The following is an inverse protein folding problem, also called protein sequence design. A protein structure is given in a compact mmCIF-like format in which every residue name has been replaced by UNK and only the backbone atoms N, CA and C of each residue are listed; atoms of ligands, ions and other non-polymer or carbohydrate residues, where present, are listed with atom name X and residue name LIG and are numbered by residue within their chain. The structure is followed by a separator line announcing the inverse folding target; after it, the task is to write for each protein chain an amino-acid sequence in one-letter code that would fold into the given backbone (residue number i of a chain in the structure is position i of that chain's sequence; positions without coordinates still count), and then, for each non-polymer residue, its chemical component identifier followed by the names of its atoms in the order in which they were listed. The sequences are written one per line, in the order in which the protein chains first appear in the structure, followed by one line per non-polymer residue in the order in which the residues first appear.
data_IF_639921733729
#
_entry.id   IF_639921733729
#
_cell.length_a   1.000
_cell.length_b   1.000
_cell.length_c   1.000
_cell.angle_alpha   90.00
_cell.angle_beta   90.00
_cell.angle_gamma   90.00
#
_symmetry.space_group_name_H-M   'P 1'
#
loop_
_entity.id
_entity.type
_entity.pdbx_description
1 polymer ?
#
# COMPACT_ATOMS: atom_id res chain seq x y z
N UNK A 1 -12.16 -21.33 23.93
CA UNK A 1 -10.99 -21.20 22.94
C UNK A 1 -11.22 -20.85 21.36
N UNK A 2 -13.20 -20.83 20.89
CA UNK A 2 -13.08 -21.62 19.05
C UNK A 2 -12.90 -19.71 18.51
N UNK A 3 -13.73 -18.45 19.75
CA UNK A 3 -13.12 -17.32 18.99
C UNK A 3 -12.18 -16.29 18.94
N UNK A 4 -10.99 -16.48 19.67
CA UNK A 4 -9.74 -16.66 19.36
C UNK A 4 -9.19 -16.76 18.34
N UNK A 5 -9.22 -18.11 17.93
CA UNK A 5 -8.97 -18.98 16.90
C UNK A 5 -9.46 -18.13 15.21
N UNK A 6 -10.69 -18.08 15.36
CA UNK A 6 -11.69 -16.60 14.58
C UNK A 6 -11.17 -15.99 13.85
N UNK A 7 -10.31 -15.33 15.21
CA UNK A 7 -9.86 -13.89 15.28
C UNK A 7 -8.93 -13.83 14.41
N UNK A 8 -7.93 -14.51 15.03
CA UNK A 8 -6.46 -14.77 14.45
C UNK A 8 -6.16 -15.33 12.95
N UNK A 9 -7.26 -16.14 12.57
CA UNK A 9 -7.53 -16.51 11.26
C UNK A 9 -8.22 -15.41 10.13
N UNK A 10 -9.29 -14.48 10.65
CA UNK A 10 -9.42 -13.54 10.21
C UNK A 10 -8.39 -12.26 10.11
N UNK A 11 -7.93 -12.39 10.95
CA UNK A 11 -6.63 -11.19 10.43
C UNK A 11 -5.87 -11.51 9.88
N UNK A 12 -5.24 -12.97 10.20
CA UNK A 12 -4.32 -13.66 8.71
C UNK A 12 -4.85 -13.03 7.27
N UNK A 13 -6.12 -13.56 6.99
CA UNK A 13 -6.73 -13.64 5.75
C UNK A 13 -7.29 -11.72 5.58
N UNK A 14 -7.31 -10.98 6.44
CA UNK A 14 -7.21 -9.60 6.27
C UNK A 14 -5.64 -9.05 5.65
N UNK A 15 -4.80 -9.62 6.10
CA UNK A 15 -3.69 -9.16 6.44
C UNK A 15 -2.89 -9.37 4.78
N UNK A 16 -3.10 -10.74 4.82
CA UNK A 16 -2.88 -11.52 3.29
C UNK A 16 -3.66 -10.61 1.93
N UNK A 17 -5.16 -10.61 2.05
CA UNK A 17 -5.89 -9.29 1.11
C UNK A 17 -5.19 -8.37 0.97
N UNK A 18 -4.61 -7.31 2.04
CA UNK A 18 -3.97 -6.07 2.38
C UNK A 18 -2.36 -5.96 1.13
N UNK A 19 -1.85 -7.62 1.35
CA UNK A 19 -0.63 -7.52 0.52
C UNK A 19 -1.14 -8.15 -0.59
N UNK A 20 -2.03 -8.69 -1.19
CA UNK A 20 -2.69 -9.27 -2.64
C UNK A 20 -3.05 -7.85 -3.29
N UNK A 21 -4.02 -6.78 -2.62
CA UNK A 21 -4.27 -5.71 -3.09
C UNK A 21 -3.18 -4.53 -3.28
N UNK A 22 -2.21 -4.85 -2.67
CA UNK A 22 -1.03 -3.65 -2.84
C UNK A 22 -0.15 -4.85 -4.18
N UNK A 23 -0.21 -5.63 -4.09
CA UNK A 23 0.88 -6.11 -5.34
C UNK A 23 -0.07 -5.80 -6.68
N UNK A 24 -1.28 -5.77 -6.24
CA UNK A 24 -2.22 -6.23 -7.74
C UNK A 24 -2.02 -4.49 -8.73
N UNK A 25 -2.47 -3.70 -7.30
CA UNK A 25 -2.44 -2.00 -7.66
C UNK A 25 -1.37 -2.10 -8.40
N UNK A 26 -0.35 -2.07 -7.63
CA UNK A 26 0.78 -1.60 -7.76
C UNK A 26 1.68 -2.40 -9.26
N UNK A 27 0.94 -3.47 -9.73
CA UNK A 27 1.19 -4.14 -11.27
C UNK A 27 1.00 -3.51 -12.15
N UNK A 28 -0.04 -2.44 -11.84
CA UNK A 28 -0.89 -2.00 -12.92
C UNK A 28 0.09 -0.53 -13.59
N UNK A 29 1.16 -0.31 -13.28
CA UNK A 29 1.96 0.22 -13.32
C UNK A 29 3.02 -0.02 -14.32
N UNK A 30 3.08 -1.56 -14.81
CA UNK A 30 3.66 -2.14 -14.97
C UNK A 30 3.18 -2.48 -16.51
N UNK A 31 1.57 -2.23 -16.73
CA UNK A 31 0.87 -2.45 -18.06
C UNK A 31 0.28 -1.36 -18.64
N UNK A 32 -0.15 -0.70 -17.86
CA UNK A 32 -1.58 0.46 -18.15
C UNK A 32 -0.52 2.12 -18.83
N UNK A 33 0.60 2.17 -18.41
CA UNK A 33 0.95 3.32 -18.94
C UNK A 33 1.37 3.15 -20.73
N UNK A 34 1.93 2.08 -21.43
CA UNK A 34 1.58 1.51 -22.73
C UNK A 34 0.40 1.52 -23.56
N UNK A 35 -0.60 0.86 -22.91
CA UNK A 35 -2.16 0.62 -23.38
C UNK A 35 -2.84 2.20 -23.51
N UNK A 36 -1.78 3.41 -22.74
CA UNK A 36 -2.42 4.79 -22.85
C UNK A 36 -1.77 5.28 -23.74
N UNK A 37 -1.19 4.68 -24.65
CA UNK A 37 0.06 5.28 -25.19
C UNK A 37 1.10 6.57 -24.92
N UNK A 38 0.86 6.14 -23.56
CA UNK A 38 2.27 6.94 -22.72
C UNK A 38 3.30 6.72 -22.47
N UNK A 39 3.90 6.16 -23.69
CA UNK A 39 5.35 5.28 -24.05
C UNK A 39 6.19 6.39 -22.94
N UNK A 40 6.71 5.72 -21.92
CA UNK A 40 7.54 6.72 -21.63
C UNK A 40 8.94 6.93 -22.29
N UNK A 41 8.91 7.94 -22.61
CA UNK A 41 10.15 8.55 -24.01
C UNK A 41 11.36 8.96 -23.01
N UNK A 42 11.11 9.38 -21.68
CA UNK A 42 12.03 9.34 -20.75
C UNK A 42 11.79 8.31 -19.16
N UNK A 43 12.99 7.73 -18.56
CA UNK A 43 13.20 7.54 -17.27
C UNK A 43 12.54 7.86 -16.46
N UNK A 44 12.94 9.16 -16.38
CA UNK A 44 12.06 9.83 -15.49
C UNK A 44 10.30 9.95 -15.49
N UNK A 45 9.73 9.70 -16.46
CA UNK A 45 8.43 10.09 -16.73
C UNK A 45 7.95 8.24 -15.84
N UNK A 46 8.09 7.05 -16.41
CA UNK A 46 8.61 5.83 -15.82
C UNK A 46 8.46 5.54 -14.18
N UNK A 47 9.88 6.92 -13.70
CA UNK A 47 9.97 6.63 -12.59
C UNK A 47 8.02 7.49 -11.50
N UNK A 48 7.57 7.98 -12.10
CA UNK A 48 6.51 9.02 -11.68
C UNK A 48 5.46 8.40 -11.76
N UNK A 49 5.05 7.26 -13.00
CA UNK A 49 4.46 6.15 -12.47
C UNK A 49 4.54 5.33 -11.48
N UNK A 50 5.68 4.56 -11.61
CA UNK A 50 6.09 3.75 -10.37
C UNK A 50 5.66 4.23 -9.19
N UNK A 51 6.16 5.61 -8.91
CA UNK A 51 6.15 6.00 -7.37
C UNK A 51 4.74 6.64 -7.29
N UNK A 52 3.36 6.73 -8.58
CA UNK A 52 2.48 6.90 -8.68
C UNK A 52 1.57 5.53 -7.95
N UNK A 53 1.75 4.45 -8.52
CA UNK A 53 1.23 3.05 -8.48
C UNK A 53 1.67 2.35 -7.07
N UNK A 54 3.26 2.91 -6.71
CA UNK A 54 3.32 2.22 -5.43
C UNK A 54 2.35 2.88 -4.35
N UNK A 55 2.12 4.72 -4.14
CA UNK A 55 1.46 5.54 -3.35
C UNK A 55 0.22 4.76 -3.30
N UNK A 56 -0.45 4.53 -4.56
CA UNK A 56 -2.00 3.61 -5.04
C UNK A 56 -2.34 2.70 -4.35
N UNK A 57 -0.64 1.40 -4.41
CA UNK A 57 -0.71 0.07 -4.14
C UNK A 57 -0.72 -0.04 -2.67
N UNK A 58 -0.04 0.91 -2.00
CA UNK A 58 -0.06 1.45 -0.21
C UNK A 58 -1.60 1.79 0.23
N UNK A 59 -1.77 2.87 -0.55
CA UNK A 59 -2.91 2.70 0.51
C UNK A 59 -4.27 1.78 0.11
N UNK A 60 -4.64 1.47 -1.39
CA UNK A 60 -5.17 -0.30 -1.28
C UNK A 60 -4.72 -0.74 -0.38
N UNK A 61 -3.65 -1.25 -0.16
CA UNK A 61 -3.25 -2.35 1.05
C UNK A 61 -3.77 -2.32 1.91
N UNK A 62 -3.58 -1.34 2.55
CA UNK A 62 -3.67 -0.31 3.87
C UNK A 62 -5.28 -0.04 4.06
N UNK A 63 -6.14 0.49 3.26
CA UNK A 63 -7.10 0.32 3.27
C UNK A 63 -8.15 -0.58 3.67
N UNK A 64 -7.70 -2.07 2.69
CA UNK A 64 -7.92 -3.23 2.72
C UNK A 64 -8.00 -3.66 3.60
N UNK A 65 -6.85 -3.81 4.61
CA UNK A 65 -6.29 -4.28 5.28
C UNK A 65 -7.00 -3.97 6.76
N UNK A 66 -7.24 -2.79 6.70
CA UNK A 66 -8.32 -1.55 7.91
C UNK A 66 -9.28 -2.47 7.26
N UNK A 67 -9.82 -1.90 6.60
CA UNK A 67 -11.41 -2.57 6.16
C UNK A 67 -11.76 -3.94 6.92
N UNK A 68 -11.10 -4.97 6.31
CA UNK A 68 -11.13 -6.27 6.55
C UNK A 68 -10.67 -6.97 8.12
N UNK A 69 -10.50 -5.90 8.77
CA UNK A 69 -9.57 -6.12 10.44
C UNK A 69 -10.84 -6.85 11.30
N UNK A 70 -10.51 -8.03 11.67
CA UNK A 70 -11.65 -8.60 13.17
C UNK A 70 -11.44 -7.75 14.21
N UNK A 71 -10.27 -6.99 14.58
CA UNK A 71 -10.38 -5.99 15.56
C UNK A 71 -9.19 -5.18 15.33
N UNK A 72 -9.14 -4.01 16.15
CA UNK A 72 -7.96 -3.08 16.24
C UNK A 72 -7.73 -2.83 14.46
N UNK A 73 -8.57 -2.34 13.70
CA UNK A 73 -8.56 -1.71 12.47
C UNK A 73 -7.64 -0.91 11.93
N UNK A 74 -6.77 -0.55 12.55
CA UNK A 74 -5.89 0.85 12.21
C UNK A 74 -4.26 0.06 12.38
N UNK A 75 -4.24 -1.14 13.43
CA UNK A 75 -3.17 -2.09 14.01
C UNK A 75 -3.08 -2.79 12.30
N UNK A 76 -4.36 -3.22 12.06
CA UNK A 76 -4.01 -3.82 10.68
C UNK A 76 -3.49 -3.49 9.58
N UNK A 77 -3.80 -2.07 9.53
CA UNK A 77 -3.13 -0.57 8.41
C UNK A 77 -1.90 -0.58 8.04
N UNK A 78 -1.63 -0.72 10.05
CA UNK A 78 -0.62 0.01 10.01
C UNK A 78 0.78 -1.47 10.10
N UNK A 79 0.37 -2.47 10.21
CA UNK A 79 1.21 -3.70 10.13
C UNK A 79 1.80 -3.69 8.31
N UNK A 80 0.64 -3.02 7.65
CA UNK A 80 1.15 -3.30 6.05
C UNK A 80 1.65 -2.36 5.86
N UNK A 81 1.69 -0.86 6.47
CA UNK A 81 2.32 -0.29 5.92
C UNK A 81 3.98 -0.11 7.23
N UNK A 82 3.88 -0.83 8.06
CA UNK A 82 5.16 -1.34 8.26
C UNK A 82 5.80 -2.09 7.29
N UNK A 83 5.48 -2.47 6.74
CA UNK A 83 5.95 -3.91 5.84
C UNK A 83 6.28 -3.39 4.55
N UNK A 84 5.63 -1.91 4.11
CA UNK A 84 5.91 -1.05 3.06
C UNK A 84 7.58 -0.11 2.76
N UNK A 85 7.17 0.81 4.09
CA UNK A 85 8.33 1.42 4.70
C UNK A 85 9.53 0.13 5.06
N UNK A 86 9.58 -0.91 5.42
CA UNK A 86 10.25 -1.71 5.32
C UNK A 86 11.12 -1.98 4.09
N UNK A 87 10.01 -2.01 3.02
CA UNK A 87 10.34 -2.32 2.07
C UNK A 87 11.24 -1.19 0.64
N UNK A 88 10.49 0.13 1.09
CA UNK A 88 11.13 1.14 0.69
C UNK A 88 12.21 1.18 1.66
N UNK A 89 12.18 1.25 2.35
CA UNK A 89 13.88 1.21 3.72
C UNK A 89 14.83 0.62 2.77
N UNK A 90 14.69 -0.40 2.86
CA UNK A 90 15.28 -1.58 2.39
C UNK A 90 15.69 -1.38 0.69
N UNK A 91 14.94 -1.05 0.06
CA UNK A 91 15.54 -0.63 -1.18
C UNK A 91 16.18 0.54 -1.46
N UNK A 92 15.86 1.36 -1.04
CA UNK A 92 16.68 2.94 -0.83
C UNK A 92 18.32 2.34 -0.23
N UNK A 93 18.10 0.93 0.70
CA UNK A 93 19.47 1.33 1.08
C UNK A 93 20.54 0.13 0.45
N UNK A 94 19.76 -0.53 -0.62
CA UNK A 94 20.23 -1.25 -1.59
C UNK A 94 20.86 -0.84 -2.82
N UNK A 95 19.73 0.15 -3.40
CA UNK A 95 20.03 0.84 -4.41
C UNK A 95 19.12 2.49 -4.75
N UNK A 96 19.57 3.07 -3.46
CA UNK A 96 19.02 4.13 -3.22
C UNK A 96 19.87 4.91 -4.05
N UNK A 97 21.10 5.07 -4.26
CA UNK A 97 22.04 5.97 -4.73
C UNK A 97 21.43 5.45 -6.62
N UNK A 98 20.78 4.79 -6.91
CA UNK A 98 20.89 4.67 -8.61
C UNK A 98 19.61 5.06 -8.75
N UNK A 99 19.05 6.10 -8.08
CA UNK A 99 17.07 7.05 -7.96
C UNK A 99 17.72 8.37 -8.23
N UNK A 100 17.13 8.90 -8.92
CA UNK A 100 16.95 10.40 -8.29
C UNK A 100 16.69 11.17 -7.24
N UNK A 101 17.45 11.98 -6.43
CA UNK A 101 17.02 12.49 -5.05
C UNK A 101 15.41 12.85 -5.11
N UNK A 102 14.87 13.50 -6.18
CA UNK A 102 13.56 14.12 -6.06
C UNK A 102 12.22 12.74 -5.76
N UNK A 103 12.91 11.73 -6.66
CA UNK A 103 11.97 10.24 -6.70
C UNK A 103 12.15 9.96 -5.04
N UNK A 104 13.25 10.05 -4.43
CA UNK A 104 13.42 9.08 -2.61
C UNK A 104 13.05 10.09 -1.71
N UNK A 105 12.98 10.89 -1.96
CA UNK A 105 12.18 12.25 -1.10
C UNK A 105 10.80 12.01 -1.26
N UNK A 106 10.36 11.90 -2.51
CA UNK A 106 9.01 11.51 -2.37
C UNK A 106 8.33 10.33 -2.56
N UNK A 107 9.08 9.18 -2.37
CA UNK A 107 8.38 8.36 -1.81
C UNK A 107 8.58 8.24 -0.27
N UNK A 108 9.71 8.62 0.69
CA UNK A 108 9.58 8.78 1.73
C UNK A 108 8.55 9.91 2.26
N UNK A 109 8.02 10.52 1.48
CA UNK A 109 6.91 11.80 1.82
C UNK A 109 5.86 10.92 1.70
N UNK A 110 5.64 10.20 1.02
CA UNK A 110 4.73 9.89 0.59
C UNK A 110 3.95 8.43 1.37
N UNK A 111 4.93 7.46 2.31
CA UNK A 111 4.89 6.81 3.41
C UNK A 111 3.41 7.22 4.50
N UNK A 112 3.76 8.56 5.53
CA UNK A 112 2.74 9.21 5.96
C UNK A 112 1.65 9.07 5.20
N UNK A 113 1.36 9.52 3.69
CA UNK A 113 0.14 9.89 2.76
C UNK A 113 -0.79 8.48 2.91
N UNK A 114 -0.36 7.68 2.49
CA UNK A 114 -0.56 5.93 2.39
C UNK A 114 -0.81 5.85 3.91
N UNK A 115 -0.48 5.59 4.80
CA UNK A 115 -1.38 5.86 6.13
C UNK A 115 -2.15 6.37 6.15
N UNK A 116 -2.08 7.47 6.10
CA UNK A 116 -3.39 8.40 6.80
C UNK A 116 -4.51 8.22 5.28
N UNK A 117 -4.59 8.20 4.17
CA UNK A 117 -5.41 7.99 3.36
C UNK A 117 -6.04 6.56 3.36
N UNK A 118 -5.17 5.56 3.72
CA UNK A 118 -5.14 4.23 3.69
C UNK A 118 -6.33 4.05 4.70
N UNK A 119 -6.19 4.48 5.99
CA UNK A 119 -6.82 4.45 7.61
C UNK A 119 -7.88 5.35 6.69
N UNK A 120 -7.80 6.08 6.02
CA UNK A 120 -9.32 6.79 6.46
C UNK A 120 -10.28 6.53 4.82
N UNK A 121 -9.58 5.68 4.23
CA UNK A 121 -11.06 4.70 2.88
C UNK A 121 -11.06 3.11 3.63
N UNK A 122 -9.99 2.95 5.04
CA UNK A 122 -10.62 1.58 5.07
C UNK A 122 -11.39 1.36 6.62
N UNK A 123 -12.10 3.02 6.82
CA UNK A 123 -12.78 3.08 7.86
C UNK A 123 -14.00 2.60 7.42
N UNK A 124 -14.39 1.41 8.49
CA UNK A 124 -15.66 0.98 8.65
C UNK A 124 -16.44 2.03 9.07
N UNK A 125 -17.60 2.54 8.44
CA UNK A 125 -18.80 3.63 8.76
C UNK A 125 -19.42 2.23 9.61
N UNK A 126 -19.28 3.32 11.13
CA UNK A 126 -20.26 2.36 12.18
C UNK A 126 -21.50 1.60 11.66
N UNK A 127 -21.69 0.55 11.44
CA UNK A 127 -23.36 0.13 11.01
C UNK A 127 -24.31 0.67 12.14
N UNK A 128 -24.81 1.80 11.66
CA UNK A 128 -25.95 2.19 12.89
C UNK A 128 -26.64 1.16 12.70
N UNK A 129 -27.01 1.11 14.37
CA UNK A 129 -27.87 -0.01 14.85
C UNK A 129 -28.98 0.34 14.43
N UNK A 130 -29.64 0.37 13.48
CA UNK A 130 -31.44 -0.03 12.87
C UNK A 130 -31.43 -1.40 13.75
#
# INVERSE_FOLDING_TARGET
MPGLLKTLFLSIVALIGGVLSLALVSSVAGWLPPLLGLSPDSNSVQLGWDLAFSVLGGVAGISFATYYAPCWPRSHGFSIWSLIALGCGYAMWTAGADFPFWFVISLLASLPLQLLVGWWFGRRPSRDLR
#
